data_IF_807907179577
#
_entry.id   IF_807907179577
#
_cell.length_a   1.000
_cell.length_b   1.000
_cell.length_c   1.000
_cell.angle_alpha   90.00
_cell.angle_beta   90.00
_cell.angle_gamma   90.00
#
_symmetry.space_group_name_H-M   'P 1'
#
loop_
_entity.id
_entity.type
_entity.pdbx_description
1 polymer ?
#
# COMPACT_ATOMS: atom_id res chain seq x y z
N UNK A 1 16.69 -14.59 -6.71
CA UNK A 1 15.74 -15.38 -7.53
C UNK A 1 15.02 -14.99 -9.17
N UNK A 2 14.95 -14.81 -9.96
CA UNK A 2 13.83 -14.44 -10.90
C UNK A 2 12.57 -13.95 -10.56
N UNK A 3 12.15 -12.43 -10.16
CA UNK A 3 11.12 -12.14 -10.23
C UNK A 3 10.04 -13.54 -10.62
N UNK A 4 9.68 -14.06 -11.61
CA UNK A 4 8.95 -15.24 -11.96
C UNK A 4 8.64 -16.43 -10.82
N UNK A 5 10.16 -16.66 -10.09
CA UNK A 5 10.16 -17.74 -9.41
C UNK A 5 9.40 -16.85 -8.00
N UNK A 6 9.37 -15.73 -7.46
CA UNK A 6 8.82 -15.24 -6.37
C UNK A 6 7.29 -15.12 -6.85
N UNK A 7 6.96 -14.66 -7.40
CA UNK A 7 5.34 -14.52 -8.03
C UNK A 7 4.98 -16.16 -7.92
N UNK A 8 5.69 -17.35 -8.99
CA UNK A 8 4.78 -18.79 -9.00
C UNK A 8 4.82 -19.00 -7.27
N UNK A 9 5.91 -18.55 -6.14
CA UNK A 9 5.68 -19.38 -4.75
C UNK A 9 4.84 -18.54 -4.40
N UNK A 10 4.34 -16.91 -4.75
CA UNK A 10 2.99 -16.13 -4.30
C UNK A 10 2.19 -16.80 -4.35
N UNK A 11 1.96 -17.10 -6.07
CA UNK A 11 0.86 -17.93 -6.61
C UNK A 11 0.58 -19.41 -5.13
N UNK A 12 1.68 -20.18 -5.27
CA UNK A 12 1.19 -21.11 -4.81
C UNK A 12 1.09 -21.06 -3.36
N UNK A 13 1.51 -20.23 -2.25
CA UNK A 13 0.77 -19.94 -1.02
C UNK A 13 -0.52 -19.23 -1.09
N UNK A 14 -0.81 -18.54 -1.72
CA UNK A 14 -1.91 -18.15 -1.81
C UNK A 14 -3.28 -19.29 -2.11
N UNK A 15 -2.86 -20.31 -3.41
CA UNK A 15 -3.76 -21.27 -3.34
C UNK A 15 -3.69 -22.40 -2.04
N UNK A 16 -2.36 -22.63 -1.72
CA UNK A 16 -2.61 -23.34 -0.73
C UNK A 16 -2.91 -22.81 0.48
N UNK A 17 -3.34 -22.00 0.93
CA UNK A 17 -4.22 -21.08 1.81
C UNK A 17 -5.38 -21.38 1.85
N UNK A 18 -5.92 -21.26 0.69
CA UNK A 18 -7.15 -21.25 -0.07
C UNK A 18 -8.14 -22.73 0.31
N UNK A 19 -7.13 -23.47 -0.41
CA UNK A 19 -7.57 -24.98 -0.90
C UNK A 19 -7.82 -25.97 0.90
N UNK A 20 -6.74 -25.66 1.64
CA UNK A 20 -6.59 -26.06 2.45
C UNK A 20 -7.24 -25.55 4.08
N UNK A 21 -7.93 -24.15 3.25
CA UNK A 21 -8.07 -23.07 4.32
C UNK A 21 -7.01 -22.52 5.78
N UNK A 22 -6.03 -22.70 5.30
CA UNK A 22 -5.00 -22.79 6.41
C UNK A 22 -4.67 -21.09 6.15
N UNK A 23 -4.57 -20.83 7.05
CA UNK A 23 -3.99 -18.67 7.23
C UNK A 23 -2.65 -18.81 7.16
N UNK A 24 -2.00 -18.44 5.74
CA UNK A 24 -0.70 -18.13 5.59
C UNK A 24 -0.10 -16.44 5.63
N UNK A 25 0.19 -15.72 6.27
CA UNK A 25 0.65 -14.28 5.86
C UNK A 25 1.56 -14.13 4.80
N UNK A 26 0.85 -14.22 3.51
CA UNK A 26 1.57 -14.49 2.61
C UNK A 26 2.29 -12.87 1.64
N UNK A 27 1.43 -11.53 2.71
CA UNK A 27 1.65 -10.21 2.45
C UNK A 27 1.99 -9.77 4.27
N UNK A 28 3.12 -8.93 4.04
CA UNK A 28 3.02 -8.35 4.83
C UNK A 28 3.69 -6.78 5.28
N UNK A 29 2.42 -6.08 5.40
CA UNK A 29 3.37 -4.61 6.16
C UNK A 29 3.90 -4.38 6.74
N UNK A 30 5.54 -4.22 6.93
CA UNK A 30 6.01 -4.37 7.81
C UNK A 30 6.79 -2.50 7.82
N UNK A 31 6.60 -2.20 9.48
CA UNK A 31 6.40 -0.67 10.26
C UNK A 31 7.72 -0.99 10.37
N UNK A 32 8.54 -0.53 10.07
CA UNK A 32 10.20 -0.88 9.94
C UNK A 32 10.21 0.00 11.30
N UNK A 33 10.28 1.65 11.18
CA UNK A 33 10.45 2.85 12.07
C UNK A 33 9.14 3.56 12.35
N UNK A 34 8.75 3.91 13.44
CA UNK A 34 7.60 4.95 13.91
C UNK A 34 8.26 6.74 13.56
N UNK A 35 9.64 6.81 13.47
CA UNK A 35 10.51 8.10 12.78
C UNK A 35 10.63 8.28 11.72
N UNK A 36 9.47 9.71 11.53
CA UNK A 36 9.34 10.78 10.20
C UNK A 36 9.87 11.84 10.07
N UNK A 37 10.85 12.05 8.73
CA UNK A 37 10.80 13.76 8.61
C UNK A 37 9.76 14.85 8.28
N UNK A 38 8.38 14.09 8.44
CA UNK A 38 7.54 15.16 7.81
C UNK A 38 6.26 14.62 9.06
N UNK A 39 5.38 15.77 8.82
CA UNK A 39 4.54 15.81 9.72
C UNK A 39 3.03 16.25 8.75
N UNK A 40 2.79 15.57 7.89
CA UNK A 40 1.69 14.90 6.98
C UNK A 40 0.19 15.38 7.51
N UNK A 41 -0.97 16.27 7.49
CA UNK A 41 -1.49 16.89 7.67
C UNK A 41 -3.21 15.83 8.15
N UNK A 42 -2.78 14.63 7.57
CA UNK A 42 -3.58 13.52 7.24
C UNK A 42 -2.88 12.07 8.30
N UNK A 43 -1.49 12.00 8.84
CA UNK A 43 -1.25 11.24 8.75
C UNK A 43 -1.49 10.39 10.49
N UNK A 44 -1.96 9.21 10.14
CA UNK A 44 -1.74 8.45 11.61
C UNK A 44 -0.59 7.57 12.00
N UNK A 45 0.37 7.71 11.94
CA UNK A 45 1.25 7.25 12.08
C UNK A 45 2.38 8.11 13.56
N UNK A 46 2.37 9.57 13.08
CA UNK A 46 2.90 10.55 13.61
C UNK A 46 1.69 11.63 14.15
N UNK A 47 0.86 11.45 14.61
CA UNK A 47 0.16 12.30 15.46
C UNK A 47 0.58 12.86 16.36
N UNK A 48 0.38 13.65 16.85
CA UNK A 48 0.89 14.31 17.63
C UNK A 48 0.31 13.73 19.46
N UNK A 49 -0.91 13.43 19.29
CA UNK A 49 -2.02 12.40 20.46
C UNK A 49 -1.13 11.26 20.68
N UNK A 50 -0.27 10.64 19.77
CA UNK A 50 0.36 9.11 20.45
C UNK A 50 1.62 9.86 21.26
N UNK A 51 1.48 8.70 21.78
CA UNK A 51 3.02 8.87 22.88
C UNK A 51 4.32 8.66 22.58
N UNK A 52 5.10 9.40 22.93
CA UNK A 52 6.43 9.39 22.31
C UNK A 52 6.96 8.12 22.29
N UNK A 53 6.92 7.16 23.05
CA UNK A 53 8.01 5.93 23.21
C UNK A 53 7.20 5.15 21.54
N UNK A 54 6.15 5.61 21.65
CA UNK A 54 5.49 5.03 20.02
C UNK A 54 5.93 5.26 19.00
N UNK A 55 6.00 7.10 19.19
CA UNK A 55 6.51 8.00 17.82
C UNK A 55 8.17 7.44 17.29
N UNK A 56 8.84 6.91 18.68
CA UNK A 56 10.26 6.71 18.43
C UNK A 56 10.61 5.18 18.29
N UNK A 57 9.42 4.40 17.90
CA UNK A 57 9.47 2.79 18.11
C UNK A 57 10.39 2.48 16.50
N UNK A 58 11.02 1.82 16.74
CA UNK A 58 12.28 1.35 15.61
C UNK A 58 12.75 0.19 15.76
N UNK A 59 12.77 -1.17 14.69
CA UNK A 59 13.54 -2.33 14.55
C UNK A 59 15.34 -2.39 14.30
N UNK A 60 15.75 -2.57 15.39
CA UNK A 60 17.56 -2.52 15.28
C UNK A 60 17.15 -3.78 13.95
N UNK A 61 18.22 -3.56 13.40
CA UNK A 61 18.26 -4.27 12.11
C UNK A 61 18.51 -5.85 12.15
N UNK A 62 19.01 -6.37 13.73
CA UNK A 62 18.85 -7.62 13.88
C UNK A 62 17.34 -8.78 14.23
N UNK A 63 17.04 -7.16 14.63
CA UNK A 63 14.97 -7.63 15.32
C UNK A 63 14.29 -7.95 13.79
N UNK A 64 14.98 -6.61 13.10
CA UNK A 64 14.62 -6.59 11.44
C UNK A 64 14.34 -7.78 10.75
N UNK A 65 15.23 -8.75 10.81
CA UNK A 65 16.06 -9.82 10.06
C UNK A 65 14.90 -11.35 10.72
N UNK A 66 15.16 -10.86 12.07
CA UNK A 66 14.29 -12.11 12.42
C UNK A 66 12.91 -12.21 12.22
N UNK A 67 12.22 -10.84 12.32
CA UNK A 67 11.22 -10.72 12.18
C UNK A 67 10.52 -10.85 10.40
N UNK A 68 11.69 -11.16 9.58
CA UNK A 68 11.47 -11.27 8.27
C UNK A 68 11.81 -12.60 8.29
N UNK A 69 13.02 -13.31 9.06
CA UNK A 69 12.94 -14.91 9.04
C UNK A 69 11.66 -15.51 9.20
N UNK A 70 11.14 -15.34 10.06
CA UNK A 70 9.83 -16.00 10.51
C UNK A 70 8.89 -15.71 10.10
N UNK A 71 8.49 -14.45 9.71
CA UNK A 71 7.39 -14.59 8.58
C UNK A 71 7.97 -15.32 7.17
N UNK A 72 9.15 -15.05 6.82
CA UNK A 72 9.30 -15.93 5.46
C UNK A 72 9.10 -17.65 5.78
N UNK A 73 9.81 -17.69 6.94
CA UNK A 73 9.17 -19.63 7.44
C UNK A 73 7.96 -19.75 7.70
N UNK A 74 6.70 -18.77 7.84
CA UNK A 74 5.32 -18.51 8.03
C UNK A 74 4.37 -18.65 6.73
N UNK A 75 4.99 -17.63 4.91
CA UNK A 75 4.84 -17.98 4.04
C UNK A 75 5.38 -16.78 2.99
N UNK A 76 5.26 -15.66 4.13
CA UNK A 76 5.72 -14.15 3.53
C UNK A 76 6.54 -14.32 2.15
N UNK A 77 5.68 -13.48 1.17
CA UNK A 77 6.64 -13.54 -0.08
C UNK A 77 6.23 -12.10 -0.90
N UNK A 78 5.58 -11.29 0.64
CA UNK A 78 5.33 -10.12 -0.13
C UNK A 78 5.84 -8.94 1.00
N UNK A 79 6.31 -7.83 0.54
CA UNK A 79 6.36 -7.29 1.90
C UNK A 79 6.29 -5.77 1.38
N UNK A 80 5.49 -5.08 1.54
CA UNK A 80 4.95 -3.71 2.04
C UNK A 80 5.57 -2.77 3.35
N UNK A 81 7.15 -2.65 2.47
CA UNK A 81 7.79 -1.83 3.65
C UNK A 81 7.54 -0.35 4.28
N UNK A 82 7.34 0.46 5.31
CA UNK A 82 6.60 1.25 5.83
C UNK A 82 6.47 1.55 7.07
N UNK A 83 6.45 2.81 7.33
CA UNK A 83 6.53 3.41 8.62
C UNK A 83 6.00 4.51 8.97
N UNK A 84 6.87 5.72 9.88
CA UNK A 84 6.87 6.89 9.35
C UNK A 84 7.54 7.36 7.92
N UNK A 85 8.83 7.29 8.32
CA UNK A 85 10.12 7.41 6.53
C UNK A 85 10.61 6.41 6.76
N UNK A 86 10.81 4.75 6.03
CA UNK A 86 11.55 4.29 6.21
C UNK A 86 12.90 4.71 5.82
N UNK A 87 12.75 5.59 4.98
CA UNK A 87 14.67 6.08 4.70
C UNK A 87 15.08 6.63 5.59
N UNK A 88 14.56 6.77 6.65
CA UNK A 88 15.71 7.66 7.76
C UNK A 88 16.32 6.64 8.92
N UNK A 89 15.80 5.14 8.67
CA UNK A 89 16.40 4.24 9.15
C UNK A 89 17.86 4.08 9.17
N UNK A 90 18.94 3.74 10.13
CA UNK A 90 20.14 3.93 9.57
C UNK A 90 20.48 2.45 8.72
N UNK A 91 20.08 1.29 9.00
CA UNK A 91 20.80 0.36 8.78
C UNK A 91 19.47 -0.33 6.97
N UNK A 92 18.68 0.73 6.64
CA UNK A 92 17.63 0.75 5.73
C UNK A 92 17.99 -0.30 4.30
N UNK A 93 18.87 -0.10 4.06
CA UNK A 93 19.86 -0.61 3.20
C UNK A 93 20.31 -2.05 3.38
N UNK A 94 20.80 -2.47 4.51
CA UNK A 94 21.30 -4.09 4.61
C UNK A 94 19.70 -4.79 5.00
N UNK A 95 19.15 -3.77 5.52
CA UNK A 95 17.38 -4.92 5.30
C UNK A 95 17.05 -4.68 3.99
N UNK A 96 16.48 -3.92 2.80
CA UNK A 96 16.18 -4.12 1.80
C UNK A 96 17.23 -5.12 1.15
N UNK A 97 18.41 -5.35 1.34
CA UNK A 97 19.57 -6.61 0.67
C UNK A 97 18.67 -8.08 0.98
N UNK A 98 18.18 -7.54 2.55
CA UNK A 98 18.34 -9.03 3.35
C UNK A 98 16.85 -9.19 2.45
N UNK A 99 15.92 -8.50 2.94
CA UNK A 99 14.65 -9.46 1.97
C UNK A 99 14.24 -9.60 0.93
N UNK A 100 15.36 -8.96 -0.24
CA UNK A 100 15.43 -9.15 -1.38
C UNK A 100 16.25 -10.65 -1.88
N UNK A 101 16.96 -10.88 -1.40
CA UNK A 101 17.90 -11.97 -1.15
C UNK A 101 17.53 -13.12 -0.88
N UNK A 102 16.29 -12.94 0.48
CA UNK A 102 15.59 -14.43 0.41
C UNK A 102 14.25 -14.11 -0.35
N UNK A 103 14.63 -13.83 -1.49
CA UNK A 103 13.25 -13.90 -2.58
C UNK A 103 11.92 -13.43 -2.10
N UNK A 104 12.22 -12.24 -1.39
CA UNK A 104 10.67 -11.81 -0.95
C UNK A 104 10.80 -10.69 -2.05
N UNK A 105 9.04 -10.32 -2.77
CA UNK A 105 9.23 -9.13 -2.98
C UNK A 105 8.87 -8.03 -2.59
N UNK A 106 9.87 -6.94 -2.43
CA UNK A 106 9.62 -5.41 -1.80
C UNK A 106 9.29 -4.58 -2.34
N UNK A 107 8.28 -3.98 -1.84
CA UNK A 107 8.07 -2.66 -1.89
C UNK A 107 8.67 -1.72 -1.34
N UNK A 108 9.30 -0.38 -1.52
CA UNK A 108 9.78 -0.01 -0.35
C UNK A 108 8.36 1.30 -0.53
N UNK A 109 7.97 1.93 0.39
CA UNK A 109 6.83 3.46 0.61
C UNK A 109 7.05 4.41 1.49
N UNK A 110 7.72 5.63 0.86
CA UNK A 110 8.31 6.55 0.94
C UNK A 110 7.92 7.83 0.95
N UNK A 111 8.47 8.73 1.42
CA UNK A 111 8.00 10.33 1.31
C UNK A 111 8.94 10.98 -0.09
N UNK A 112 9.72 10.45 -0.29
CA UNK A 112 10.76 10.70 -1.50
C UNK A 112 12.13 11.24 -1.35
N UNK A 113 11.84 12.44 0.02
CA UNK A 113 12.72 13.17 -0.27
C UNK A 113 14.42 12.79 0.47
N UNK A 114 14.39 11.34 0.85
CA UNK A 114 15.71 10.85 0.99
C UNK A 114 16.22 10.17 0.33
N UNK A 115 15.51 9.74 -1.04
CA UNK A 115 15.88 8.91 -2.35
C UNK A 115 17.56 9.87 -2.83
N UNK A 116 17.54 10.96 -2.87
CA UNK A 116 18.61 10.89 -3.98
C UNK A 116 20.17 11.23 -3.26
N UNK A 117 19.99 10.84 -1.74
CA UNK A 117 21.01 10.85 -0.89
C UNK A 117 20.80 9.36 -0.30
N UNK A 118 20.12 8.13 -0.88
CA UNK A 118 19.92 6.87 -0.53
C UNK A 118 19.81 5.78 -1.58
N UNK A 119 20.37 6.10 -3.01
CA UNK A 119 20.22 5.28 -3.84
C UNK A 119 20.69 3.91 -3.96
N UNK A 120 22.14 3.89 -3.45
CA UNK A 120 23.00 2.68 -3.04
C UNK A 120 21.74 1.56 -2.26
N UNK A 121 21.18 2.32 -1.29
CA UNK A 121 20.79 1.63 -0.26
C UNK A 121 19.48 1.08 -0.83
N UNK A 122 18.84 1.68 -1.79
CA UNK A 122 17.01 1.19 -2.30
C UNK A 122 17.39 0.75 -3.77
N UNK A 123 18.92 0.05 -4.32
CA UNK A 123 18.91 0.10 -5.75
C UNK A 123 18.31 -1.64 -5.90
N UNK A 124 18.61 -2.47 -4.88
CA UNK A 124 17.57 -3.51 -4.87
C UNK A 124 16.29 -3.78 -4.30
N UNK A 125 15.50 -2.80 -4.29
CA UNK A 125 14.63 -2.74 -4.03
C UNK A 125 13.27 -3.42 -5.45
N UNK A 126 12.12 -4.02 -5.29
CA UNK A 126 11.43 -4.40 -6.35
C UNK A 126 10.76 -3.25 -6.61
N UNK A 127 10.62 -2.56 -6.37
CA UNK A 127 9.39 -1.05 -6.20
C UNK A 127 9.37 -0.30 -5.29
N UNK A 128 9.81 0.90 -6.09
CA UNK A 128 9.64 2.17 -5.11
C UNK A 128 8.51 2.73 -5.17
N UNK A 129 7.54 3.21 -4.28
CA UNK A 129 6.04 3.95 -4.09
C UNK A 129 6.48 5.11 -3.70
N UNK A 130 6.83 6.16 -4.45
CA UNK A 130 6.97 7.52 -3.56
C UNK A 130 5.72 8.28 -3.79
N UNK A 131 5.30 9.01 -2.18
CA UNK A 131 3.93 9.82 -2.12
C UNK A 131 4.32 10.75 -2.70
N UNK A 132 3.03 11.40 -3.11
CA UNK A 132 2.76 12.38 -3.67
C UNK A 132 1.03 12.80 -4.11
N UNK A 133 0.55 13.72 -3.55
CA UNK A 133 -0.63 13.82 -2.92
C UNK A 133 -0.99 14.98 -4.43
N UNK A 134 -0.38 15.67 -5.22
CA UNK A 134 -1.02 16.55 -6.26
C UNK A 134 0.47 17.60 -6.80
N UNK A 135 0.07 18.89 -7.19
CA UNK A 135 1.25 19.09 -8.39
C UNK A 135 1.61 20.69 -6.96
N UNK A 136 2.73 20.82 -6.74
CA UNK A 136 3.27 22.00 -6.38
C UNK A 136 2.68 22.23 -5.22
N UNK A 137 1.71 23.56 -4.86
CA UNK A 137 1.78 24.09 -3.68
C UNK A 137 0.02 22.67 -2.77
N UNK A 138 -0.51 22.10 -3.78
CA UNK A 138 -1.58 21.36 -3.47
C UNK A 138 -1.01 20.16 -2.71
N UNK A 139 0.45 19.56 -2.98
CA UNK A 139 1.42 18.81 -2.02
C UNK A 139 1.41 19.11 -1.22
N UNK A 140 1.82 20.29 -1.11
CA UNK A 140 3.13 21.49 0.29
C UNK A 140 2.08 21.31 1.31
N UNK A 141 0.81 21.65 0.48
CA UNK A 141 -0.50 22.07 1.90
C UNK A 141 -0.60 20.69 2.21
N UNK A 142 -0.44 19.53 2.16
CA UNK A 142 -0.97 18.33 3.01
C UNK A 142 0.16 17.82 3.35
N UNK A 143 1.44 18.08 2.49
CA UNK A 143 2.81 17.29 3.37
C UNK A 143 3.84 18.02 4.12
N UNK A 144 3.55 19.43 3.62
CA UNK A 144 4.62 20.56 4.18
C UNK A 144 5.55 20.79 2.86
N UNK A 145 5.60 22.03 3.50
CA UNK A 145 6.48 23.13 2.30
C UNK A 145 7.59 22.75 1.70
N UNK A 146 7.74 22.56 0.23
CA UNK A 146 8.96 21.97 -0.78
C UNK A 146 8.96 20.79 -0.94
N UNK A 147 7.84 19.58 -0.18
CA UNK A 147 7.87 18.49 -0.51
C UNK A 147 7.94 17.55 -1.55
N UNK A 148 6.93 18.41 -2.48
CA UNK A 148 6.58 18.97 -3.91
C UNK A 148 8.15 18.46 -4.34
N UNK A 149 9.09 19.27 -4.86
CA UNK A 149 10.21 19.45 -5.51
C UNK A 149 10.85 18.45 -5.32
N UNK A 150 11.24 18.04 -3.57
CA UNK A 150 12.03 16.78 -3.38
C UNK A 150 11.49 15.48 -3.99
N UNK A 151 10.21 15.36 -3.68
CA UNK A 151 9.63 14.18 -4.16
C UNK A 151 9.33 13.91 -5.32
N UNK A 152 9.64 14.94 -6.38
CA UNK A 152 9.47 14.89 -8.02
C UNK A 152 11.09 14.67 -7.93
N UNK A 153 12.03 14.71 -7.51
CA UNK A 153 13.44 14.55 -7.75
C UNK A 153 14.19 13.03 -7.24
N UNK A 154 13.25 12.58 -6.41
CA UNK A 154 13.10 11.24 -5.81
C UNK A 154 12.81 10.34 -7.05
N UNK A 155 11.45 10.62 -7.79
CA UNK A 155 11.14 10.09 -8.60
C UNK A 155 11.85 9.63 -9.62
N UNK A 156 11.94 10.85 -10.10
CA UNK A 156 13.18 10.70 -11.22
C UNK A 156 14.56 10.41 -10.80
N UNK A 157 14.86 9.97 -9.76
CA UNK A 157 16.08 9.22 -9.95
C UNK A 157 15.85 8.18 -9.15
N UNK A 158 14.86 7.47 -9.31
CA UNK A 158 14.74 5.84 -8.78
C UNK A 158 14.32 5.86 -10.59
N UNK A 159 13.52 6.51 -11.08
CA UNK A 159 13.07 6.16 -12.92
C UNK A 159 14.87 5.83 -13.43
N UNK A 160 15.64 6.88 -13.15
CA UNK A 160 16.72 6.80 -13.76
C UNK A 160 17.80 5.54 -13.47
N UNK A 161 17.66 4.96 -12.01
CA UNK A 161 18.22 3.35 -12.19
C UNK A 161 17.28 2.03 -12.42
N UNK A 162 16.44 2.82 -13.44
CA UNK A 162 15.41 1.74 -13.79
C UNK A 162 14.78 1.14 -12.77
N UNK A 163 14.76 1.43 -11.40
CA UNK A 163 13.89 0.39 -10.51
C UNK A 163 12.08 0.67 -10.94
N UNK A 164 11.46 0.14 -10.97
CA UNK A 164 9.75 0.26 -11.08
C UNK A 164 9.33 1.31 -9.53
N UNK A 165 8.91 2.43 -10.38
CA UNK A 165 8.43 4.16 -9.50
C UNK A 165 6.32 3.97 -9.51
N UNK A 166 6.65 3.81 -8.45
CA UNK A 166 4.99 3.84 -7.86
C UNK A 166 4.72 5.68 -7.84
N UNK A 167 3.41 6.04 -8.17
CA UNK A 167 3.43 7.44 -7.19
C UNK A 167 2.34 7.01 -6.60
N UNK A 168 2.00 7.52 -5.33
CA UNK A 168 1.13 7.14 -3.86
C UNK A 168 0.70 8.37 -3.77
N UNK A 169 -1.11 8.72 -4.22
CA UNK A 169 -1.36 9.75 -3.34
C UNK A 169 -2.48 9.26 -2.57
N UNK A 170 -2.50 9.83 -1.50
CA UNK A 170 -3.50 9.74 -0.79
C UNK A 170 -5.02 10.92 -0.69
N UNK A 171 -5.76 10.52 -1.38
CA UNK A 171 -7.01 11.67 -1.92
C UNK A 171 -7.66 11.88 -0.80
N UNK A 172 -7.84 13.36 -0.65
CA UNK A 172 -9.11 14.26 0.02
C UNK A 172 -9.31 15.01 -0.27
N UNK A 173 -10.40 15.79 0.16
CA UNK A 173 -11.18 16.94 -0.15
C UNK A 173 -10.19 18.25 -0.86
N UNK A 174 -8.86 18.24 -0.26
CA UNK A 174 -8.13 18.88 -0.81
C UNK A 174 -7.63 18.92 -2.13
N UNK A 175 -7.44 17.10 -2.61
CA UNK A 175 -6.35 17.34 -3.73
C UNK A 175 -7.31 16.21 -5.15
N UNK A 176 -8.66 16.01 -4.39
CA UNK A 176 -9.46 15.11 -5.06
C UNK A 176 -9.60 15.77 -6.97
N UNK A 177 -9.61 16.89 -6.74
CA UNK A 177 -9.36 17.29 -8.27
C UNK A 177 -8.53 17.31 -9.17
N UNK A 178 -7.44 17.09 -8.35
CA UNK A 178 -6.24 17.22 -9.06
C UNK A 178 -5.29 15.94 -9.77
N UNK A 179 -6.37 15.16 -9.63
CA UNK A 179 -6.11 13.42 -9.67
C UNK A 179 -5.89 13.53 -11.48
N UNK A 180 -6.26 14.39 -12.28
CA UNK A 180 -5.81 14.20 -13.97
C UNK A 180 -4.43 14.85 -13.95
N UNK A 181 -3.91 15.76 -13.66
CA UNK A 181 -2.62 16.37 -13.26
C UNK A 181 -1.68 15.48 -12.96
N UNK A 182 -2.23 15.11 -11.98
CA UNK A 182 -1.21 13.99 -11.66
C UNK A 182 -1.27 12.31 -12.05
N UNK A 183 -1.76 11.82 -12.45
CA UNK A 183 -2.08 10.50 -13.41
C UNK A 183 -0.92 11.37 -14.54
N UNK A 184 -1.57 12.19 -15.48
CA UNK A 184 -0.39 12.93 -16.49
C UNK A 184 1.32 13.49 -15.78
N UNK A 185 1.40 13.91 -14.70
CA UNK A 185 2.91 13.94 -14.35
C UNK A 185 3.08 12.55 -14.15
N UNK A 186 2.39 11.71 -13.72
CA UNK A 186 3.01 10.41 -13.70
C UNK A 186 3.21 9.58 -15.19
N UNK A 187 2.79 9.99 -16.06
CA UNK A 187 3.00 9.51 -17.70
C UNK A 187 4.46 9.94 -18.10
N UNK A 188 4.03 11.10 -17.76
CA UNK A 188 5.38 12.33 -17.90
C UNK A 188 6.75 11.53 -17.43
N UNK A 189 6.84 11.41 -16.03
CA UNK A 189 7.84 10.54 -15.06
C UNK A 189 7.96 9.43 -15.00
N UNK A 190 7.69 8.69 -16.18
CA UNK A 190 7.57 7.37 -16.51
C UNK A 190 7.14 6.26 -15.42
N UNK A 191 5.98 6.36 -14.32
CA UNK A 191 5.64 5.89 -12.98
C UNK A 191 4.53 5.91 -13.38
N UNK A 192 4.22 4.65 -12.13
CA UNK A 192 2.54 4.71 -12.25
C UNK A 192 1.99 5.46 -11.41
N UNK A 193 0.23 5.27 -11.18
CA UNK A 193 -0.17 5.98 -10.65
C UNK A 193 -1.47 4.87 -9.57
N UNK A 194 -0.78 5.25 -8.39
CA UNK A 194 -2.24 4.68 -7.25
C UNK A 194 -2.71 5.33 -6.39
N UNK A 195 -3.86 4.97 -5.61
CA UNK A 195 -4.26 6.28 -4.68
C UNK A 195 -4.93 5.65 -3.58
N UNK A 196 -4.93 6.22 -2.42
CA UNK A 196 -5.92 5.86 -1.41
C UNK A 196 -6.68 6.47 -0.78
N UNK A 197 -7.83 5.85 -0.28
CA UNK A 197 -8.44 7.15 0.14
C UNK A 197 -7.78 7.40 1.94
N UNK A 198 -7.94 8.41 2.16
CA UNK A 198 -7.60 8.60 3.82
C UNK A 198 -8.18 7.51 4.83
N UNK A 199 -7.49 7.22 5.72
CA UNK A 199 -7.30 6.48 7.06
C UNK A 199 -9.05 7.11 7.65
N UNK A 200 -9.84 7.00 7.24
CA UNK A 200 -10.66 8.26 7.78
C UNK A 200 -12.35 7.10 8.32
N UNK A 201 -11.44 5.92 8.11
CA UNK A 201 -13.37 5.05 9.30
C UNK A 201 -13.30 5.26 10.84
N UNK A 202 -13.81 6.10 10.84
CA UNK A 202 -13.70 6.62 12.14
C UNK A 202 -13.94 8.46 12.08
N UNK A 203 -13.75 8.94 13.66
CA UNK A 203 -13.67 10.21 13.56
C UNK A 203 -12.04 10.63 12.78
N UNK A 204 -11.90 11.82 12.02
CA UNK A 204 -11.00 12.62 11.77
C UNK A 204 -10.83 13.81 12.90
N UNK A 205 -9.45 13.54 13.07
CA UNK A 205 -8.83 15.09 13.64
C UNK A 205 -9.18 16.03 12.38
N UNK A 206 -9.37 15.83 11.48
CA UNK A 206 -9.21 17.07 9.93
C UNK A 206 -10.31 16.74 9.30
N UNK A 207 -11.26 17.42 10.05
CA UNK A 207 -13.18 16.94 8.73
C UNK A 207 -12.77 17.76 7.89
N UNK A 208 -12.06 18.80 7.83
CA UNK A 208 -11.77 19.38 6.27
C UNK A 208 -10.92 18.76 5.23
N UNK A 209 -10.54 17.37 5.96
CA UNK A 209 -10.27 17.05 4.69
C UNK A 209 -10.90 15.59 3.95
N UNK A 210 -12.33 15.08 4.65
CA UNK A 210 -13.30 14.31 4.66
C UNK A 210 -14.21 15.08 3.06
N UNK A 211 -14.28 13.49 2.17
CA UNK A 211 -14.21 13.85 0.84
C UNK A 211 -16.41 13.27 1.52
N UNK A 212 -17.16 14.12 0.74
CA UNK A 212 -18.51 13.14 0.62
C UNK A 212 -18.74 12.28 -0.10
N UNK A 213 -20.07 11.83 -0.32
CA UNK A 213 -20.20 10.29 -0.63
C UNK A 213 -20.64 10.72 -2.29
N UNK A 214 -20.89 11.88 -2.39
CA UNK A 214 -21.24 12.21 -4.10
C UNK A 214 -19.88 13.04 -4.61
N UNK A 215 -18.98 13.51 -4.08
CA UNK A 215 -17.65 13.44 -4.26
C UNK A 215 -16.76 12.53 -4.56
N UNK A 216 -17.02 11.23 -4.00
CA UNK A 216 -16.31 9.98 -3.96
C UNK A 216 -16.57 9.22 -5.37
N UNK A 217 -18.40 9.26 -5.40
CA UNK A 217 -18.50 9.08 -7.41
C UNK A 217 -18.35 10.02 -7.98
N UNK A 218 -18.34 11.02 -7.92
CA UNK A 218 -17.56 11.54 -9.07
C UNK A 218 -16.08 11.59 -9.54
N UNK A 219 -15.15 11.39 -8.59
CA UNK A 219 -14.01 11.17 -8.39
C UNK A 219 -13.55 9.71 -8.81
N UNK A 220 -14.27 8.31 -8.52
CA UNK A 220 -14.15 7.67 -9.50
C UNK A 220 -14.66 7.27 -10.71
N UNK A 221 -15.53 8.19 -10.81
CA UNK A 221 -16.14 8.29 -12.46
C UNK A 221 -14.90 8.78 -13.38
N UNK A 222 -14.04 10.04 -13.19
CA UNK A 222 -12.81 10.41 -13.90
C UNK A 222 -11.83 9.65 -13.69
N UNK A 223 -11.37 8.92 -12.34
CA UNK A 223 -10.86 7.73 -12.38
C UNK A 223 -10.83 6.71 -13.20
N UNK A 224 -11.50 5.96 -13.29
CA UNK A 224 -11.79 5.26 -14.50
C UNK A 224 -11.91 5.93 -15.81
N UNK A 225 -12.62 7.06 -15.89
CA UNK A 225 -11.99 7.59 -17.37
C UNK A 225 -10.65 7.57 -17.29
N UNK A 226 -9.42 8.06 -16.62
CA UNK A 226 -8.48 7.87 -16.44
C UNK A 226 -7.58 6.75 -16.94
N UNK A 227 -7.91 6.00 -16.37
CA UNK A 227 -7.67 4.47 -16.88
C UNK A 227 -8.42 4.10 -18.39
N UNK A 228 -9.23 4.46 -18.74
CA UNK A 228 -9.95 3.83 -19.99
C UNK A 228 -8.98 5.07 -21.63
N UNK A 229 -8.52 5.62 -21.07
CA UNK A 229 -7.61 7.43 -21.87
C UNK A 229 -6.19 6.13 -22.11
N UNK A 230 -5.84 5.55 -21.37
CA UNK A 230 -4.36 4.78 -21.12
C UNK A 230 -3.75 5.83 -20.02
N UNK A 231 -3.84 6.25 -19.55
CA UNK A 231 -3.06 6.97 -18.33
C UNK A 231 -2.69 5.67 -17.08
N UNK A 232 -1.39 6.17 -17.21
CA UNK A 232 -0.56 4.89 -16.13
C UNK A 232 -1.12 4.85 -15.04
N UNK A 233 -2.35 4.25 -14.80
CA UNK A 233 -3.09 3.88 -13.53
C UNK A 233 -2.78 2.44 -12.85
N UNK A 234 -2.33 2.28 -12.19
CA UNK A 234 -1.70 1.30 -11.28
C UNK A 234 -2.99 0.00 -10.63
N UNK A 235 -4.12 0.94 -10.27
CA UNK A 235 -5.36 0.06 -9.93
C UNK A 235 -6.32 -0.60 -11.31
N UNK A 236 -6.49 -1.68 -10.73
CA UNK A 236 -7.51 -2.61 -11.87
C UNK A 236 -8.67 -1.70 -12.33
N UNK A 237 -9.12 -2.26 -13.04
CA UNK A 237 -10.48 -2.05 -13.29
C UNK A 237 -11.45 -2.47 -12.54
N UNK A 238 -11.64 -3.43 -11.99
CA UNK A 238 -12.52 -4.56 -11.86
C UNK A 238 -12.58 -3.61 -9.60
N UNK A 239 -11.32 -3.27 -9.34
CA UNK A 239 -11.07 -2.26 -8.63
C UNK A 239 -11.27 -1.16 -8.05
N UNK A 240 -11.67 -0.47 -9.29
CA UNK A 240 -12.22 1.00 -9.82
C UNK A 240 -13.91 0.73 -9.55
N UNK A 241 -14.09 0.24 -10.21
CA UNK A 241 -15.77 -0.20 -10.61
C UNK A 241 -16.09 -0.74 -8.87
N UNK A 242 -15.86 -1.61 -8.40
CA UNK A 242 -16.21 -1.85 -6.97
C UNK A 242 -16.44 -0.60 -6.06
N UNK A 243 -15.33 0.16 -6.41
CA UNK A 243 -15.36 1.33 -5.47
C UNK A 243 -16.29 2.59 -6.25
N UNK A 244 -16.88 2.69 -7.41
CA UNK A 244 -17.38 2.89 -8.07
C UNK A 244 -18.90 3.09 -6.84
N UNK A 245 -19.30 1.30 -7.74
CA UNK A 245 -20.50 0.98 -7.00
C UNK A 245 -20.53 0.79 -5.42
N UNK A 246 -19.57 1.17 -5.02
CA UNK A 246 -20.10 1.09 -3.36
C UNK A 246 -21.44 2.02 -2.88
N UNK A 247 -21.92 0.39 -2.10
CA UNK A 247 -23.10 0.07 -1.65
C UNK A 247 -24.12 1.35 -1.05
N UNK A 248 -22.86 1.70 0.43
CA UNK A 248 -23.11 2.73 1.48
C UNK A 248 -22.45 3.97 1.28
N UNK A 249 -22.11 4.33 2.83
CA UNK A 249 -21.46 5.81 3.07
C UNK A 249 -19.82 5.06 2.77
N UNK A 250 -19.35 5.75 2.12
CA UNK A 250 -17.61 5.20 1.75
C UNK A 250 -17.07 5.56 3.01
N UNK A 251 -17.11 6.10 4.35
CA UNK A 251 -16.58 6.16 5.54
C UNK A 251 -17.03 4.86 6.32
N UNK A 252 -17.78 4.30 5.71
CA UNK A 252 -18.27 2.93 6.65
C UNK A 252 -18.03 1.44 5.52
N UNK A 253 -17.32 1.12 6.49
CA UNK A 253 -17.35 -0.62 5.83
C UNK A 253 -18.21 -1.58 5.87
N UNK A 254 -18.64 -2.67 5.36
CA UNK A 254 -19.72 -3.52 4.73
C UNK A 254 -19.36 -5.04 6.23
N UNK A 255 -20.50 -5.14 7.22
CA UNK A 255 -20.54 -5.70 8.04
C UNK A 255 -20.77 -7.01 7.88
N UNK A 256 -20.16 -8.11 8.62
CA UNK A 256 -20.58 -9.41 8.26
C UNK A 256 -22.56 -9.88 8.10
N UNK A 257 -22.92 -10.17 7.81
CA UNK A 257 -24.11 -10.80 7.14
C UNK A 257 -24.93 -9.57 6.36
N UNK A 258 -24.86 -8.18 6.02
CA UNK A 258 -25.19 -7.43 5.24
C UNK A 258 -25.34 -7.82 3.82
N UNK A 259 -26.57 -7.42 2.98
CA UNK A 259 -26.58 -8.09 1.60
C UNK A 259 -26.92 -7.16 0.87
N UNK A 260 -26.86 -6.79 -0.28
CA UNK A 260 -27.28 -5.75 -1.03
C UNK A 260 -27.29 -6.05 -2.68
N UNK A 261 -28.53 -6.06 -3.48
CA UNK A 261 -28.85 -6.83 -4.32
C UNK A 261 -28.09 -6.38 -5.58
N UNK A 262 -27.56 -5.43 -5.64
CA UNK A 262 -26.64 -5.07 -6.96
C UNK A 262 -25.22 -5.22 -6.99
N UNK A 263 -25.05 -4.89 -5.98
CA UNK A 263 -23.90 -5.38 -5.26
C UNK A 263 -23.00 -7.04 -4.36
N UNK A 264 -21.70 -6.94 -4.60
CA UNK A 264 -21.46 -8.22 -3.88
C UNK A 264 -19.98 -8.02 -3.14
N UNK A 265 -20.09 -7.78 -2.29
CA UNK A 265 -18.83 -7.41 -1.92
C UNK A 265 -17.16 -8.42 -1.84
N UNK A 266 -16.30 -7.87 -1.95
CA UNK A 266 -15.28 -8.54 -2.27
C UNK A 266 -14.72 -9.00 -0.84
N UNK A 267 -14.21 -10.19 -0.46
CA UNK A 267 -14.10 -10.45 0.94
C UNK A 267 -12.61 -9.86 1.12
N UNK A 268 -12.66 -9.42 2.54
CA UNK A 268 -11.08 -8.96 3.07
C UNK A 268 -10.51 -10.01 3.58
N UNK A 269 -9.41 -10.46 3.37
CA UNK A 269 -8.54 -11.24 3.51
C UNK A 269 -7.09 -10.96 4.90
N UNK A 270 -7.72 -9.75 4.91
CA UNK A 270 -6.78 -9.58 6.31
C UNK A 270 -6.99 -10.19 7.65
N UNK A 271 -5.56 -10.55 7.97
CA UNK A 271 -6.01 -11.30 9.18
C UNK A 271 -6.11 -13.01 8.89
N UNK A 272 -6.16 -13.41 7.49
CA UNK A 272 -5.76 -14.51 6.88
C UNK A 272 -4.59 -15.06 5.83
N UNK A 273 -4.44 -14.07 5.19
CA UNK A 273 -3.40 -14.24 4.20
C UNK A 273 -2.22 -12.50 4.11
N UNK A 274 -3.26 -11.39 4.75
CA UNK A 274 -2.27 -10.08 5.07
C UNK A 274 -2.14 -9.85 6.04
N UNK A 275 -1.30 -9.17 6.97
CA UNK A 275 -1.20 -8.86 7.70
C UNK A 275 -0.01 -7.34 8.05
N UNK A 276 -0.19 -6.34 9.21
CA UNK A 276 0.78 -5.78 9.34
C UNK A 276 1.53 -5.91 10.64
N UNK A 277 2.63 -5.11 10.91
CA UNK A 277 3.27 -5.16 11.95
C UNK A 277 4.09 -3.71 12.15
N UNK A 278 3.55 -3.37 12.83
CA UNK A 278 3.98 -2.07 13.34
C UNK A 278 5.72 -2.11 14.23
N UNK A 279 6.36 -0.53 14.28
CA UNK A 279 7.30 -0.46 14.41
C UNK A 279 7.76 -0.88 15.97
N UNK A 280 6.46 -0.41 16.98
CA UNK A 280 5.74 -0.88 18.50
C UNK A 280 5.73 -2.71 18.79
N UNK A 281 5.80 -3.99 18.05
CA UNK A 281 5.47 -4.74 17.90
C UNK A 281 4.14 -5.33 17.93
N UNK A 282 3.17 -4.37 17.56
CA UNK A 282 2.14 -4.58 17.27
C UNK A 282 1.52 -4.89 16.07
N UNK A 283 0.92 -6.25 16.36
CA UNK A 283 0.54 -7.16 14.88
C UNK A 283 -1.32 -6.49 14.95
N UNK A 284 -1.30 -6.03 13.25
CA UNK A 284 -2.78 -5.54 13.20
C UNK A 284 -3.47 -6.50 12.23
N UNK A 285 -4.58 -6.46 12.18
CA UNK A 285 -5.35 -7.19 11.08
C UNK A 285 -5.43 -6.37 9.45
N UNK A 286 -5.53 -4.91 9.85
CA UNK A 286 -5.55 -4.00 8.85
C UNK A 286 -4.93 -2.39 9.68
N UNK A 287 -4.17 -1.99 8.17
CA UNK A 287 -3.61 0.01 8.64
C UNK A 287 -5.13 0.38 8.68
N UNK A 288 -6.31 0.51 7.91
CA UNK A 288 -7.10 1.55 7.76
C UNK A 288 -8.34 1.65 8.83
N UNK A 289 -7.85 0.93 9.78
CA UNK A 289 -8.61 0.87 11.02
C UNK A 289 -8.58 1.38 12.15
N UNK A 290 -7.33 2.16 12.16
CA UNK A 290 -6.50 2.80 13.21
C UNK A 290 -6.08 2.01 13.77
N UNK A 291 -5.01 0.86 13.19
CA UNK A 291 -3.78 0.61 13.76
C UNK A 291 -3.29 0.30 15.51
N UNK A 292 -4.68 0.45 16.23
CA UNK A 292 -4.07 0.33 17.93
C UNK A 292 -4.26 -0.38 18.43
N UNK A 293 -5.18 -1.64 17.93
CA UNK A 293 -5.13 -2.84 18.90
C UNK A 293 -4.51 -4.19 17.80
N UNK A 294 -3.89 -4.68 18.64
CA UNK A 294 -3.43 -5.85 18.14
C UNK A 294 -2.51 -6.88 19.09
N UNK A 295 -2.19 -8.11 19.16
CA UNK A 295 -1.72 -9.29 20.09
C UNK A 295 -0.24 -8.38 19.77
N UNK A 296 0.51 -8.14 21.00
CA UNK A 296 2.38 -7.47 20.58
C UNK A 296 3.32 -8.89 20.75
N UNK A 297 3.83 -8.60 19.42
CA UNK A 297 5.03 -9.93 19.35
C UNK A 297 6.63 -9.56 20.08
N UNK A 298 6.73 -8.70 20.62
CA UNK A 298 7.48 -8.49 21.79
C UNK A 298 6.92 -9.38 23.19
N UNK A 299 5.56 -9.69 23.41
CA UNK A 299 5.19 -9.98 24.76
C UNK A 299 5.01 -11.96 24.29
N UNK A 300 4.47 -11.87 23.13
CA UNK A 300 3.78 -13.33 23.17
C UNK A 300 4.73 -13.99 21.96
N UNK A 301 5.73 -13.80 21.01
CA UNK A 301 5.97 -14.22 19.59
C UNK A 301 5.25 -13.82 18.13
N UNK A 302 6.09 -13.84 17.13
CA UNK A 302 5.34 -13.65 16.36
C UNK A 302 4.20 -14.42 15.92
N UNK A 303 4.53 -16.07 15.77
CA UNK A 303 3.52 -17.29 15.70
C UNK A 303 2.52 -16.94 16.35
N UNK A 304 2.30 -16.92 17.57
CA UNK A 304 1.86 -16.82 18.74
C UNK A 304 0.54 -15.73 18.54
N UNK A 305 1.08 -14.19 18.13
CA UNK A 305 0.16 -13.09 18.23
C UNK A 305 -0.48 -13.25 16.59
N UNK A 306 0.01 -13.97 15.45
CA UNK A 306 -0.86 -14.34 14.12
C UNK A 306 -1.85 -15.45 14.37
N UNK A 307 -1.23 -16.39 15.43
CA UNK A 307 -2.49 -17.25 15.92
C UNK A 307 -4.12 -16.36 16.53
N UNK A 308 -3.35 -15.68 17.34
CA UNK A 308 -4.57 -14.76 18.15
C UNK A 308 -5.14 -13.82 17.46
N UNK A 309 -4.12 -13.48 15.62
CA UNK A 309 -4.46 -12.19 15.66
C UNK A 309 -6.29 -11.60 14.96
N UNK A 310 -6.92 -12.87 14.80
CA UNK A 310 -8.43 -13.00 14.35
C UNK A 310 -9.31 -12.37 15.67
N UNK A 311 -8.95 -12.73 16.51
CA UNK A 311 -9.62 -11.85 18.15
C UNK A 311 -9.82 -10.81 18.10
N UNK A 312 -8.90 -9.94 17.25
CA UNK A 312 -8.52 -9.05 16.89
C UNK A 312 -9.50 -7.93 16.26
N UNK A 313 -10.36 -8.87 15.31
CA UNK A 313 -10.38 -8.62 13.87
C UNK A 313 -11.74 -8.01 13.74
N UNK A 314 -12.12 -7.11 13.10
CA UNK A 314 -13.38 -6.25 13.21
C UNK A 314 -14.56 -6.87 12.48
N UNK A 315 -15.52 -7.09 12.61
CA UNK A 315 -16.91 -7.70 12.03
C UNK A 315 -16.89 -7.24 10.35
N UNK A 316 -15.75 -6.68 9.69
CA UNK A 316 -16.35 -6.21 8.55
C UNK A 316 -15.63 -7.67 7.32
N UNK A 317 -16.67 -7.28 6.51
CA UNK A 317 -16.80 -8.13 5.02
C UNK A 317 -15.63 -7.31 3.93
N UNK A 318 -15.57 -6.33 3.44
CA UNK A 318 -15.10 -5.59 2.76
C UNK A 318 -15.20 -3.62 3.03
N UNK A 319 -14.01 -3.02 2.43
CA UNK A 319 -14.35 -1.47 2.48
C UNK A 319 -13.89 -0.79 1.15
N UNK A 320 -14.34 0.53 1.14
CA UNK A 320 -14.22 1.48 -0.05
C UNK A 320 -12.72 1.62 -0.06
N UNK A 321 -11.86 0.99 0.87
CA UNK A 321 -10.41 1.45 0.17
C UNK A 321 -9.93 0.25 -1.11
N UNK A 322 -10.12 1.27 -1.89
CA UNK A 322 -8.96 0.28 -3.22
C UNK A 322 -8.19 -0.48 -3.29
N UNK A 323 -7.02 -0.33 -1.93
CA UNK A 323 -5.54 -1.22 -2.18
C UNK A 323 -6.62 -2.25 -1.08
N UNK A 324 -7.24 -2.46 -0.53
CA UNK A 324 -7.98 -3.52 0.39
C UNK A 324 -8.61 -4.42 -0.74
N UNK A 325 -9.24 -3.62 -1.67
CA UNK A 325 -10.21 -4.07 -2.77
C UNK A 325 -9.40 -4.67 -4.03
N UNK A 326 -8.31 -4.35 -4.27
CA UNK A 326 -7.27 -4.86 -5.58
C UNK A 326 -6.39 -5.61 -4.60
N UNK A 327 -6.07 -5.79 -3.54
CA UNK A 327 -5.55 -7.18 -2.75
C UNK A 327 -6.12 -8.20 -2.57
N UNK A 328 -7.76 -7.87 -2.21
CA UNK A 328 -8.36 -8.95 -1.94
C UNK A 328 -8.57 -9.54 -3.21
N UNK A 329 -8.58 -8.90 -4.18
CA UNK A 329 -9.20 -9.60 -5.47
C UNK A 329 -8.06 -10.00 -6.22
N UNK A 330 -6.94 -9.97 -5.92
CA UNK A 330 -5.33 -10.92 -6.43
C UNK A 330 -5.19 -11.80 -5.36
N UNK A 331 -5.53 -11.63 -4.46
CA UNK A 331 -5.38 -13.12 -3.28
C UNK A 331 -6.69 -14.07 -3.39
N UNK A 332 -8.01 -13.14 -4.04
CA UNK A 332 -9.05 -14.13 -4.33
C UNK A 332 -8.81 -14.97 -6.08
N UNK A 333 -7.61 -14.52 -6.41
CA UNK A 333 -7.41 -15.34 -7.61
C UNK A 333 -8.04 -15.06 -8.79
N UNK A 334 -8.85 -13.18 -9.03
CA UNK A 334 -9.43 -12.99 -9.67
C UNK A 334 -8.61 -12.53 -10.91
N UNK A 335 -8.77 -13.42 -12.20
CA UNK A 335 -7.82 -13.82 -12.75
C UNK A 335 -7.29 -12.44 -14.01
N UNK A 336 -8.77 -11.83 -13.98
CA UNK A 336 -7.78 -9.73 -14.89
C UNK A 336 -7.28 -9.10 -14.29
N UNK A 337 -7.49 -9.07 -12.42
CA UNK A 337 -6.43 -8.35 -11.36
C UNK A 337 -5.00 -9.12 -12.02
N UNK A 338 -4.91 -9.87 -11.21
CA UNK A 338 -3.31 -10.75 -11.36
C UNK A 338 -3.19 -10.08 -12.97
N UNK A 339 -3.77 -10.49 -13.97
CA UNK A 339 -2.65 -10.35 -15.29
C UNK A 339 -2.25 -8.53 -15.41
N UNK A 340 -3.64 -7.54 -14.69
CA UNK A 340 -3.08 -6.56 -14.42
C UNK A 340 -2.31 -5.70 -13.60
N UNK A 341 -1.93 -6.47 -12.53
CA UNK A 341 -0.92 -6.64 -11.98
C UNK A 341 -0.01 -6.68 -12.36
N UNK A 342 0.32 -7.60 -12.99
CA UNK A 342 1.69 -8.22 -13.59
C UNK A 342 2.10 -7.00 -14.59
N UNK A 343 1.39 -6.65 -15.48
CA UNK A 343 1.99 -5.78 -16.17
C UNK A 343 2.48 -4.18 -15.74
N UNK A 344 1.92 -3.88 -14.49
CA UNK A 344 2.72 -2.75 -13.82
C UNK A 344 3.53 -3.13 -12.69
N UNK A 345 4.08 -4.33 -13.03
CA UNK A 345 5.05 -5.08 -12.34
C UNK A 345 6.38 -5.20 -13.49
N UNK A 346 6.48 -5.04 -14.58
CA UNK A 346 7.35 -5.24 -15.67
C UNK A 346 7.95 -4.53 -15.91
N UNK A 347 9.40 -4.28 -15.99
CA UNK A 347 9.94 -2.94 -16.20
C UNK A 347 9.89 -2.55 -17.42
N UNK A 348 9.86 -4.04 -18.76
CA UNK A 348 9.58 -3.87 -20.28
C UNK A 348 8.35 -2.67 -20.72
N UNK A 349 6.62 -2.95 -20.05
CA UNK A 349 5.66 -2.60 -20.58
C UNK A 349 5.81 -0.59 -20.96
N UNK A 350 6.34 -0.04 -19.73
CA UNK A 350 6.82 1.16 -19.68
C UNK A 350 7.42 2.07 -20.36
N UNK A 351 7.98 1.53 -21.10
CA UNK A 351 8.70 1.83 -22.98
C UNK A 351 8.16 2.09 -23.86
N UNK A 352 6.74 1.76 -24.22
CA UNK A 352 6.15 1.52 -25.52
C UNK A 352 4.90 2.15 -25.28
N UNK A 353 4.79 3.10 -26.44
CA UNK A 353 3.42 3.82 -26.63
C UNK A 353 2.59 2.80 -27.95
N UNK A 354 1.52 3.01 -27.29
CA UNK A 354 0.40 2.05 -28.85
C UNK A 354 0.67 0.07 -28.86
N UNK A 355 0.44 -0.22 -28.39
CA UNK A 355 -0.02 -1.77 -28.75
C UNK A 355 -1.91 -1.65 -28.45
N UNK A 356 -1.93 -1.35 -30.00
CA UNK A 356 -3.79 -1.86 -30.64
C UNK A 356 -3.87 -3.00 -30.24
N UNK A 357 -5.08 -2.65 -28.90
CA UNK A 357 -5.96 -3.87 -28.56
C UNK A 357 -7.45 -4.56 -29.95
N UNK A 358 -6.27 -4.83 -30.84
CA UNK A 358 -7.09 -5.79 -32.00
C UNK A 358 -8.05 -6.57 -31.68
N UNK A 359 -9.03 -6.70 -31.37
CA UNK A 359 -10.20 -7.46 -31.47
C UNK A 359 -9.99 -8.38 -32.18
N UNK A 360 -10.40 -9.65 -31.54
CA UNK A 360 -10.15 -11.22 -32.02
C UNK A 360 -10.92 -12.05 -30.90
#
# INVERSE_FOLDING_TARGET
MSNLGTFASLGYKTLKSRLLKQRIPVFLSLFITNRCNLRCKYCFVVDESIDKEILNAEYTKQEAFCIIDEFYDMGTRMIFMLGGEPLVHDDIGEIIDYIVKKGIYLHVITNGILIPRKLDEIKNANVICVSLDGLGEKNDDLRGRGTYEKAVNGIEAVVRLGIPCRIHAVITRRNLKSIRELAELARDLKASLTISPPNFLGETNCPDLKISNQEYKEFWKEYLELLNEGLPIANSLESIEKCLDWPIDYHRYIKIGEKFDNYKPVFCLNGYTYVALGAEGVMYNCINLGCLNGPNIKEIGIRKAWERLLEWRPDCVSCSSINCIETALMLNLHFKTLIGGWKFHSPKELTTPGAELRSG
#
